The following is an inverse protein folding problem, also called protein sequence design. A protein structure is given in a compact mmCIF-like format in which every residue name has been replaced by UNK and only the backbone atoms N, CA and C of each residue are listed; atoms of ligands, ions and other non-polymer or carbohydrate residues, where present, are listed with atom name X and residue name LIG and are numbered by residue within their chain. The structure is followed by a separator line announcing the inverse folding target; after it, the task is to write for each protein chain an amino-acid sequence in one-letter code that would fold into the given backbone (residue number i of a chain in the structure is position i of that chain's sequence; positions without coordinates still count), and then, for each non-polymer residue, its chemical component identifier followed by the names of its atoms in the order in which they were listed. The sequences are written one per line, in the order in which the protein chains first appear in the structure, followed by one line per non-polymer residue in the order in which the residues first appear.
data_IF_760457555577
#
_entry.id   IF_760457555577
#
_cell.length_a   1.000
_cell.length_b   1.000
_cell.length_c   1.000
_cell.angle_alpha   90.00
_cell.angle_beta   90.00
_cell.angle_gamma   90.00
#
_symmetry.space_group_name_H-M   'P 1'
#
loop_
_entity.id
_entity.type
_entity.pdbx_description
1 polymer ?
#
# COMPACT_ATOMS: atom_id res chain seq x y z
N UNK A 1 -22.61 18.87 14.72
CA UNK A 1 -21.59 17.77 14.34
C UNK A 1 -19.99 18.04 14.35
N UNK A 2 -19.25 17.51 14.91
CA UNK A 2 -18.01 17.53 14.67
C UNK A 2 -17.49 16.62 13.57
N UNK A 3 -16.75 17.08 12.67
CA UNK A 3 -16.98 15.97 11.44
C UNK A 3 -15.40 15.31 11.79
N UNK A 4 -14.87 14.04 11.92
CA UNK A 4 -14.23 13.23 12.42
C UNK A 4 -13.90 12.09 11.06
N UNK A 5 -12.87 12.35 10.45
CA UNK A 5 -11.85 11.82 9.46
C UNK A 5 -11.72 10.27 10.10
N UNK A 6 -11.15 10.24 11.69
CA UNK A 6 -11.15 8.73 11.95
C UNK A 6 -12.09 8.04 12.25
N UNK A 7 -12.94 8.25 12.91
CA UNK A 7 -14.60 7.67 13.09
C UNK A 7 -14.75 7.48 11.38
N UNK A 8 -14.77 8.61 10.56
CA UNK A 8 -15.34 8.42 8.88
C UNK A 8 -14.23 6.79 8.23
N UNK A 9 -13.48 6.67 8.51
CA UNK A 9 -12.17 5.91 7.42
C UNK A 9 -12.39 4.95 8.56
N UNK A 10 -12.73 4.53 9.86
CA UNK A 10 -13.00 3.16 10.23
C UNK A 10 -14.24 3.18 9.81
N UNK A 11 -15.12 3.50 9.47
CA UNK A 11 -16.82 3.17 9.22
C UNK A 11 -16.33 2.51 7.72
N UNK A 12 -15.94 3.48 6.56
CA UNK A 12 -15.97 2.99 5.76
C UNK A 12 -14.20 1.44 5.30
N UNK A 13 -13.58 1.00 6.12
CA UNK A 13 -12.81 0.24 6.70
C UNK A 13 -13.48 -1.16 7.24
N UNK A 14 -14.52 -1.17 7.68
CA UNK A 14 -15.62 -1.83 8.03
C UNK A 14 -16.22 -2.16 7.00
N UNK A 15 -16.78 -1.17 6.76
CA UNK A 15 -18.11 -1.77 4.98
C UNK A 15 -17.01 -2.34 4.21
N UNK A 16 -15.96 -2.06 3.82
CA UNK A 16 -14.80 -2.33 2.78
C UNK A 16 -14.58 -3.72 2.97
N UNK A 17 -14.38 -4.42 4.44
CA UNK A 17 -14.56 -5.58 4.46
C UNK A 17 -15.47 -6.08 5.03
N UNK A 18 -16.95 -5.91 5.12
CA UNK A 18 -18.13 -6.90 4.79
C UNK A 18 -18.16 -6.80 3.34
N UNK A 19 -19.33 -8.38 3.23
CA UNK A 19 -19.63 -9.41 1.82
C UNK A 19 -19.99 -8.52 1.04
N UNK A 20 -20.64 -7.16 1.41
CA UNK A 20 -21.42 -5.79 0.57
C UNK A 20 -21.16 -5.71 -1.00
N UNK A 21 -21.39 -5.71 -2.20
CA UNK A 21 -20.95 -5.67 -3.76
C UNK A 21 -20.87 -4.26 -3.41
N UNK A 22 -19.32 -3.46 -3.28
CA UNK A 22 -19.35 -2.23 -3.52
C UNK A 22 -18.84 -1.91 -5.08
N UNK A 23 -18.81 -0.06 -5.21
CA UNK A 23 -18.73 -0.09 -6.58
C UNK A 23 -17.03 0.58 -6.29
N UNK A 24 -16.14 0.74 -7.75
CA UNK A 24 -14.76 1.06 -7.78
C UNK A 24 -15.20 2.82 -6.75
N UNK A 25 -16.06 3.10 -7.07
CA UNK A 25 -15.68 4.67 -6.22
C UNK A 25 -15.73 4.62 -4.68
N UNK A 26 -16.46 3.81 -4.46
CA UNK A 26 -16.26 3.06 -2.75
C UNK A 26 -14.62 2.96 -3.05
N UNK A 27 -14.43 1.84 -3.68
CA UNK A 27 -13.05 1.80 -3.01
C UNK A 27 -11.62 3.01 -3.53
N UNK A 28 -11.97 3.24 -4.06
CA UNK A 28 -11.06 4.75 -4.66
C UNK A 28 -11.11 6.10 -3.31
N UNK A 29 -12.51 5.99 -2.66
CA UNK A 29 -12.66 7.17 -1.61
C UNK A 29 -12.09 6.55 -0.55
N UNK A 30 -12.45 4.99 -0.01
CA UNK A 30 -11.43 4.72 1.01
C UNK A 30 -9.99 4.62 1.06
N UNK A 31 -9.41 4.36 -0.58
CA UNK A 31 -7.72 4.66 -1.05
C UNK A 31 -7.25 6.19 -0.72
N UNK A 32 -8.38 7.18 -0.94
CA UNK A 32 -7.86 8.17 -1.00
C UNK A 32 -7.92 8.77 0.51
N UNK A 33 -8.67 7.91 1.24
CA UNK A 33 -8.93 8.20 2.81
C UNK A 33 -7.30 7.79 3.50
N UNK A 34 -6.90 6.48 2.64
CA UNK A 34 -5.51 5.94 3.33
C UNK A 34 -4.34 6.25 2.80
N UNK A 35 -4.32 7.65 1.58
CA UNK A 35 -3.37 7.59 1.01
C UNK A 35 -2.57 9.52 1.42
N UNK A 36 -3.83 9.72 2.43
CA UNK A 36 -3.10 11.13 3.32
C UNK A 36 -2.06 10.53 4.49
N UNK A 37 -1.66 9.40 4.24
CA UNK A 37 -0.73 9.03 5.33
C UNK A 37 -1.13 8.36 6.79
N UNK A 38 0.07 8.78 7.73
CA UNK A 38 -0.06 7.44 9.32
C UNK A 38 -0.74 8.72 9.99
N UNK A 39 -1.67 8.40 10.81
CA UNK A 39 -2.55 8.99 11.78
C UNK A 39 -1.79 9.83 12.11
N UNK A 40 -2.17 11.62 12.57
CA UNK A 40 -1.70 12.22 13.08
C UNK A 40 0.10 12.04 13.37
N UNK A 41 0.72 12.05 11.87
CA UNK A 41 2.14 12.35 11.54
C UNK A 41 3.06 13.07 12.51
N UNK A 42 2.63 14.20 12.88
CA UNK A 42 3.00 15.14 13.55
C UNK A 42 2.96 15.40 15.41
N UNK A 43 1.99 14.45 15.84
CA UNK A 43 1.98 14.55 17.07
C UNK A 43 2.35 13.01 17.57
N UNK A 44 3.41 13.05 18.44
CA UNK A 44 4.01 12.06 19.82
C UNK A 44 3.40 12.11 20.49
N UNK A 45 2.86 10.72 21.16
CA UNK A 45 2.50 10.71 22.30
C UNK A 45 2.38 9.44 22.79
N UNK A 46 2.57 9.09 24.19
CA UNK A 46 3.04 7.39 24.06
C UNK A 46 1.44 6.41 24.24
N UNK A 47 0.35 7.88 24.70
CA UNK A 47 -0.96 7.54 24.56
C UNK A 47 -1.63 7.27 23.43
N UNK A 48 -1.06 7.89 22.49
CA UNK A 48 -1.36 7.56 20.91
C UNK A 48 -0.91 6.38 19.78
N UNK A 49 0.41 6.51 20.58
CA UNK A 49 0.76 5.26 19.49
C UNK A 49 0.62 3.82 19.55
N UNK A 50 -0.43 3.06 20.46
CA UNK A 50 -1.23 2.17 20.14
C UNK A 50 -2.48 2.36 19.55
N UNK A 51 -2.99 3.93 19.10
CA UNK A 51 -4.25 3.70 18.42
C UNK A 51 -3.36 4.01 17.10
N UNK A 52 -2.50 4.74 16.76
CA UNK A 52 -1.28 5.02 15.56
C UNK A 52 -1.40 3.74 15.03
N UNK A 53 -0.79 3.17 15.78
CA UNK A 53 0.00 1.11 15.27
C UNK A 53 -1.24 0.33 15.00
N UNK A 54 -2.62 0.10 15.60
CA UNK A 54 -3.81 -0.50 15.16
C UNK A 54 -4.17 0.28 13.91
N UNK A 55 -4.14 1.41 13.45
CA UNK A 55 -4.68 1.88 12.53
C UNK A 55 -3.78 2.00 11.34
N UNK A 56 -2.74 1.44 11.54
CA UNK A 56 -1.13 1.36 10.48
C UNK A 56 -1.44 -0.16 10.00
N UNK A 57 -1.95 -1.05 10.91
CA UNK A 57 -1.92 -2.46 11.03
C UNK A 57 -3.43 -2.76 10.27
N UNK A 58 -4.43 -2.53 10.56
CA UNK A 58 -5.71 -1.76 9.75
C UNK A 58 -5.93 -1.79 8.24
N UNK A 59 -5.11 -0.71 8.22
CA UNK A 59 -4.94 -0.08 6.69
C UNK A 59 -4.23 -1.15 5.54
N UNK A 60 -2.90 -1.78 6.24
CA UNK A 60 -2.03 -2.74 6.03
C UNK A 60 -2.73 -3.96 5.32
N UNK A 61 -3.84 -4.34 6.25
CA UNK A 61 -4.95 -5.01 5.82
C UNK A 61 -5.79 -5.48 5.37
N UNK A 62 -6.37 -3.95 4.87
CA UNK A 62 -7.04 -3.88 4.08
C UNK A 62 -6.34 -3.66 2.31
N UNK A 63 -5.58 -2.56 2.31
CA UNK A 63 -5.04 -2.49 1.58
C UNK A 63 -4.39 -3.81 0.56
N UNK A 64 -4.01 -5.15 1.80
CA UNK A 64 -3.62 -6.06 0.78
C UNK A 64 -5.04 -6.79 0.54
N UNK A 65 -6.03 -6.72 1.10
CA UNK A 65 -7.50 -7.26 0.90
C UNK A 65 -7.48 -6.85 -0.57
N UNK A 66 -7.40 -5.56 -1.08
CA UNK A 66 -8.22 -5.33 -2.19
C UNK A 66 -7.03 -5.20 -2.75
N UNK A 67 -5.62 -5.26 -2.71
CA UNK A 67 -4.96 -5.94 -3.65
C UNK A 67 -5.08 -7.10 -4.60
N UNK A 68 -5.62 -8.05 -3.52
CA UNK A 68 -6.09 -9.10 -4.06
C UNK A 68 -7.46 -9.74 -4.36
N UNK A 69 -8.40 -8.53 -4.61
CA UNK A 69 -9.71 -8.98 -5.11
C UNK A 69 -9.38 -8.55 -6.79
N UNK A 70 -10.60 -10.00 -7.08
CA UNK A 70 -10.24 -10.08 -8.65
C UNK A 70 -11.06 -8.78 -9.44
N UNK A 71 -12.02 -8.22 -8.79
CA UNK A 71 -12.38 -6.84 -9.47
C UNK A 71 -11.78 -5.84 -9.91
N UNK A 72 -10.02 -5.94 -9.21
CA UNK A 72 -8.94 -4.95 -9.24
C UNK A 72 -7.73 -5.81 -10.14
N UNK A 73 -7.87 -6.55 -10.13
CA UNK A 73 -6.27 -7.86 -10.81
C UNK A 73 -6.21 -6.99 -12.10
N UNK A 74 -7.04 -6.99 -13.22
CA UNK A 74 -7.00 -5.98 -13.88
C UNK A 74 -6.78 -4.57 -14.08
N UNK A 75 -6.83 -4.00 -13.14
CA UNK A 75 -7.05 -1.99 -13.00
C UNK A 75 -5.47 -1.91 -12.44
N UNK A 76 -4.39 -1.76 -13.43
CA UNK A 76 -3.22 -1.24 -13.23
C UNK A 76 -3.16 0.24 -12.64
N UNK A 77 -4.00 0.58 -12.60
CA UNK A 77 -3.83 1.95 -12.29
C UNK A 77 -4.42 2.49 -10.64
N UNK A 78 -5.58 1.46 -10.54
CA UNK A 78 -6.19 1.20 -8.71
C UNK A 78 -4.75 0.29 -8.13
N UNK A 79 -4.19 -0.48 -8.34
CA UNK A 79 -3.17 -1.77 -8.03
C UNK A 79 -1.87 -0.68 -7.58
N UNK A 80 -1.49 -0.04 -8.80
CA UNK A 80 -0.06 1.13 -8.62
C UNK A 80 -0.59 2.03 -7.16
N UNK A 81 -1.79 2.46 -6.82
CA UNK A 81 -2.44 3.40 -6.17
C UNK A 81 -2.02 2.57 -4.91
N UNK A 82 -2.80 1.11 -4.41
CA UNK A 82 -2.34 0.60 -3.77
C UNK A 82 -1.25 -0.08 -3.15
N UNK A 83 -0.18 -0.13 -4.17
CA UNK A 83 0.77 -0.66 -3.66
C UNK A 83 1.58 0.63 -3.21
N UNK A 84 1.96 1.95 -3.74
CA UNK A 84 2.11 2.95 -3.74
C UNK A 84 1.71 3.56 -1.83
N UNK A 85 0.14 3.28 -1.86
CA UNK A 85 -0.15 3.16 -0.22
C UNK A 85 0.84 2.23 0.75
N UNK A 86 0.93 0.96 0.09
CA UNK A 86 1.53 0.41 1.37
C UNK A 86 2.91 0.75 1.46
N UNK A 87 3.91 0.83 0.67
CA UNK A 87 4.99 1.85 0.79
C UNK A 87 5.22 2.93 1.19
N UNK A 88 4.18 3.92 1.87
CA UNK A 88 4.15 4.63 2.58
C UNK A 88 4.22 4.40 3.95
N UNK A 89 3.20 3.39 3.63
CA UNK A 89 3.31 2.57 5.72
C UNK A 89 4.55 1.56 5.46
N UNK A 90 4.93 0.64 4.87
CA UNK A 90 6.18 -0.30 5.03
C UNK A 90 6.66 -0.31 3.66
N UNK A 91 7.90 0.72 3.39
CA UNK A 91 9.00 0.31 2.74
C UNK A 91 9.74 -0.63 2.04
N UNK A 92 9.62 -1.61 2.94
CA UNK A 92 10.05 -3.04 3.11
C UNK A 92 9.05 -3.85 2.02
N UNK A 93 8.42 -3.69 1.74
CA UNK A 93 7.04 -4.35 1.57
C UNK A 93 7.05 -5.26 0.34
N UNK A 94 7.64 -5.91 0.23
CA UNK A 94 8.17 -7.32 -1.05
C UNK A 94 6.93 -7.33 -2.46
N UNK A 95 5.87 -7.20 -1.83
CA UNK A 95 4.38 -7.55 -2.33
C UNK A 95 4.22 -6.18 -3.26
N UNK A 96 4.36 -5.03 -2.37
CA UNK A 96 4.21 -3.64 -3.47
C UNK A 96 5.49 -3.43 -4.96
N UNK A 97 6.54 -4.04 -4.03
CA UNK A 97 7.77 -3.74 -5.03
C UNK A 97 7.38 -4.54 -6.13
N UNK A 98 6.99 -6.10 -5.73
CA UNK A 98 6.73 -6.68 -6.88
C UNK A 98 5.14 -6.23 -8.02
N UNK A 99 4.21 -5.56 -7.61
CA UNK A 99 3.27 -5.28 -8.00
C UNK A 99 3.72 -4.06 -9.05
N UNK A 100 4.91 -3.07 -8.89
CA UNK A 100 5.02 -1.74 -8.98
C UNK A 100 5.56 -2.52 -10.14
N UNK A 101 6.86 -3.41 -10.03
CA UNK A 101 7.61 -3.46 -10.86
C UNK A 101 6.98 -4.04 -12.30
N UNK A 102 6.61 -5.19 -11.62
CA UNK A 102 5.56 -5.74 -12.85
C UNK A 102 4.86 -5.22 -13.68
N UNK A 103 3.62 -4.00 -12.82
CA UNK A 103 3.25 -2.98 -13.86
C UNK A 103 3.84 -2.42 -14.63
N UNK A 104 4.80 -1.86 -13.82
CA UNK A 104 5.91 -0.86 -15.15
C UNK A 104 6.87 -1.40 -16.44
N UNK A 105 6.93 -2.87 -16.19
CA UNK A 105 7.68 -3.83 -17.37
C UNK A 105 6.93 -3.96 -18.31
N UNK A 106 5.25 -4.64 -17.70
CA UNK A 106 4.47 -4.39 -18.90
C UNK A 106 4.04 -3.38 -19.83
N UNK A 107 3.93 -2.26 -19.12
CA UNK A 107 3.72 -0.68 -20.00
C UNK A 107 5.04 -0.28 -20.62
N UNK A 108 6.05 -0.97 -20.58
CA UNK A 108 7.22 -0.81 -21.38
C UNK A 108 7.99 0.46 -20.95
N UNK A 109 7.94 0.43 -19.72
CA UNK A 109 8.58 1.84 -18.49
C UNK A 109 9.89 0.63 -17.91
N UNK A 110 10.26 -0.06 -18.41
CA UNK A 110 11.53 -0.42 -17.79
C UNK A 110 12.37 0.03 -17.00
N UNK A 111 12.77 1.27 -17.50
CA UNK A 111 13.35 2.60 -16.61
C UNK A 111 13.30 2.81 -15.39
N UNK A 112 11.46 3.02 -15.38
CA UNK A 112 10.96 3.11 -13.88
C UNK A 112 10.99 1.57 -13.02
N UNK A 113 10.36 0.51 -13.33
CA UNK A 113 10.44 0.08 -12.45
C UNK A 113 11.75 -1.08 -12.05
N UNK A 114 12.78 -0.59 -12.82
CA UNK A 114 14.42 -0.63 -12.32
C UNK A 114 14.73 0.33 -11.28
N UNK A 115 14.69 1.56 -12.06
CA UNK A 115 14.41 2.53 -10.82
C UNK A 115 14.01 2.17 -9.37
N UNK A 116 12.55 2.13 -9.37
CA UNK A 116 12.24 1.48 -7.89
C UNK A 116 12.82 0.35 -7.41
N UNK A 117 13.15 -0.74 -7.90
CA UNK A 117 14.05 -1.66 -7.71
C UNK A 117 15.40 -1.06 -7.14
N UNK A 118 16.26 -0.58 -7.72
CA UNK A 118 17.22 -0.48 -7.23
C UNK A 118 17.45 0.55 -5.96
N UNK A 119 16.53 1.66 -6.36
CA UNK A 119 15.89 2.50 -4.69
C UNK A 119 15.84 1.22 -3.74
N UNK A 120 14.92 0.62 -3.81
CA UNK A 120 14.36 -0.53 -2.81
C UNK A 120 15.80 -1.52 -2.30
N UNK A 121 16.31 -1.61 -2.99
CA UNK A 121 17.36 -2.64 -2.61
C UNK A 121 18.58 -1.84 -1.98
N UNK A 122 18.60 -0.07 -2.45
CA UNK A 122 19.53 0.51 -1.86
C UNK A 122 19.14 1.06 -0.30
N UNK A 123 17.89 0.94 -0.24
CA UNK A 123 17.12 1.66 1.17
C UNK A 123 17.46 0.06 2.24
N UNK A 124 17.04 -1.04 1.66
CA UNK A 124 17.32 -2.27 2.18
C UNK A 124 18.72 -2.55 2.79
N UNK A 125 19.64 -2.53 1.89
CA UNK A 125 20.90 -1.83 2.35
C UNK A 125 21.39 -1.14 3.54
N UNK A 126 21.09 0.40 3.30
CA UNK A 126 21.08 1.10 4.47
C UNK A 126 20.77 1.14 5.72
N UNK A 127 19.53 0.23 5.86
CA UNK A 127 18.66 0.17 6.67
C UNK A 127 18.68 -0.95 7.78
N UNK A 128 18.95 -2.11 6.76
CA UNK A 128 19.05 -3.59 7.59
C UNK A 128 20.42 -3.93 7.34
N UNK A 129 21.39 -3.20 7.11
CA UNK A 129 22.77 -4.06 6.68
C UNK A 129 22.82 -4.94 5.46
N UNK A 130 22.05 -5.46 5.23
CA UNK A 130 21.59 -6.68 4.41
C UNK A 130 21.69 -6.28 2.98
N UNK A 131 22.06 -7.48 1.74
CA UNK A 131 22.03 -7.15 0.39
C UNK A 131 20.27 -7.75 0.35
N UNK A 132 19.27 -7.05 -0.25
CA UNK A 132 18.07 -8.08 -0.71
C UNK A 132 18.46 -9.38 -1.45
N UNK A 133 17.73 -10.32 -1.26
CA UNK A 133 17.89 -11.50 -1.77
C UNK A 133 17.77 -11.99 -2.97
N UNK A 134 16.09 -10.87 -3.55
CA UNK A 134 15.98 -11.08 -4.81
C UNK A 134 16.26 -10.53 -6.46
N UNK A 135 16.54 -11.21 -7.43
CA UNK A 135 16.94 -10.45 -8.15
C UNK A 135 16.08 -9.38 -9.12
N UNK A 136 16.03 -8.36 -9.73
CA UNK A 136 15.32 -7.89 -10.68
C UNK A 136 14.32 -8.22 -11.36
N UNK A 137 14.68 -9.16 -12.45
CA UNK A 137 14.32 -10.54 -12.99
C UNK A 137 13.10 -11.14 -12.13
N UNK A 138 13.48 -11.69 -10.81
CA UNK A 138 12.97 -12.69 -9.55
C UNK A 138 11.58 -11.79 -9.24
N UNK A 139 11.45 -10.90 -8.90
CA UNK A 139 10.86 -9.65 -8.42
C UNK A 139 9.56 -9.32 -9.77
N UNK A 140 9.96 -9.26 -11.00
CA UNK A 140 9.18 -9.43 -12.18
C UNK A 140 8.55 -10.19 -12.95
N UNK A 141 8.58 -11.31 -12.18
CA UNK A 141 8.28 -12.88 -12.93
C UNK A 141 6.66 -12.67 -12.31
N UNK A 142 6.11 -12.73 -13.22
CA UNK A 142 4.38 -12.98 -12.77
C UNK A 142 4.81 -14.66 -12.80
N UNK A 143 4.14 -15.72 -11.26
CA UNK A 143 4.06 -17.24 -11.56
C UNK A 143 2.82 -17.51 -12.16
#
# INVERSE_FOLDING_TARGET
DVFCDYHTALNYIDEATKTTVHDEEFFNKVLELLLYGPLLPNTESDYLDSFKSHYSDITIDLLHLLLHKEEFQNNDKFRLKIADSIFQHDSFNEEALRIKCSIFCRNDKMGIAKSIYDNFCKEYQTLLGEKYGLSFNDVTKEE
#
